data_IF_216707750796
#
_entry.id   IF_216707750796
#
_cell.length_a   1.000
_cell.length_b   1.000
_cell.length_c   1.000
_cell.angle_alpha   90.00
_cell.angle_beta   90.00
_cell.angle_gamma   90.00
#
_symmetry.space_group_name_H-M   'P 1'
#
loop_
_entity.id
_entity.type
_entity.pdbx_description
1 polymer ?
#
# COMPACT_ATOMS: atom_id res chain seq x y z
N UNK A 1 10.36 -11.10 6.17
CA UNK A 1 8.70 -10.47 6.61
C UNK A 1 8.43 -9.66 5.45
N UNK A 2 7.65 -9.66 4.28
CA UNK A 2 7.89 -9.27 3.24
C UNK A 2 6.69 -7.95 3.83
N UNK A 3 7.42 -6.98 3.74
CA UNK A 3 6.39 -5.32 3.78
C UNK A 3 6.47 -4.90 2.86
N UNK A 4 5.06 -4.18 2.13
CA UNK A 4 4.87 -3.48 0.86
C UNK A 4 4.74 -1.72 1.86
N UNK A 5 4.97 -0.91 0.41
CA UNK A 5 4.50 0.53 1.16
C UNK A 5 4.08 1.53 -0.52
N UNK A 6 3.05 1.66 -0.33
CA UNK A 6 2.54 2.66 -1.50
C UNK A 6 2.06 3.88 -0.94
N UNK A 7 2.66 4.58 -1.89
CA UNK A 7 2.90 6.42 -1.68
C UNK A 7 3.54 7.29 -2.63
N UNK A 8 4.10 8.32 -1.77
CA UNK A 8 4.77 9.63 -3.15
C UNK A 8 6.41 8.77 -2.98
N UNK A 9 7.09 8.81 -3.46
CA UNK A 9 8.27 8.59 -3.23
C UNK A 9 9.49 8.90 -2.52
N UNK A 10 8.92 10.29 -1.65
CA UNK A 10 10.14 10.49 -0.70
C UNK A 10 9.26 9.66 0.82
N UNK A 11 7.95 9.18 0.92
CA UNK A 11 7.31 8.25 1.92
C UNK A 11 8.00 6.56 1.37
N UNK A 12 8.20 6.19 0.15
CA UNK A 12 8.42 5.13 -0.38
C UNK A 12 9.65 4.68 0.34
N UNK A 13 10.76 5.97 -0.19
CA UNK A 13 12.16 5.68 -0.27
C UNK A 13 12.62 5.67 1.54
N UNK A 14 11.35 5.98 2.49
CA UNK A 14 11.94 5.92 3.77
C UNK A 14 11.59 4.26 4.39
N UNK A 15 10.70 3.35 3.70
CA UNK A 15 10.34 2.36 3.92
C UNK A 15 11.23 1.55 3.17
N UNK A 16 11.96 2.19 1.72
CA UNK A 16 12.54 1.20 0.97
C UNK A 16 13.98 0.94 2.37
N UNK A 17 14.78 2.15 2.75
CA UNK A 17 15.51 1.80 3.70
C UNK A 17 15.64 0.96 4.86
N UNK A 18 14.34 0.73 5.21
CA UNK A 18 14.27 -0.62 6.39
C UNK A 18 13.94 -1.91 5.89
N UNK A 19 13.74 -2.12 4.87
CA UNK A 19 13.93 -3.52 3.53
C UNK A 19 12.02 -3.50 2.94
N UNK A 20 11.18 -2.62 3.20
CA UNK A 20 10.19 -2.97 2.65
C UNK A 20 10.22 -2.69 1.03
N UNK A 21 9.20 -3.46 0.15
CA UNK A 21 9.34 -3.29 -1.18
C UNK A 21 8.40 -1.92 -1.51
N UNK A 22 8.94 -0.95 -2.35
CA UNK A 22 8.21 0.28 -3.03
C UNK A 22 7.15 -0.25 -3.98
N UNK A 23 6.32 0.94 -3.68
CA UNK A 23 5.51 1.31 -5.02
C UNK A 23 5.05 2.58 -5.00
N UNK A 24 5.69 2.86 -5.97
CA UNK A 24 5.26 4.57 -6.20
C UNK A 24 4.26 5.11 -7.04
N UNK A 25 3.26 5.53 -6.21
CA UNK A 25 1.86 6.47 -6.23
C UNK A 25 1.90 7.39 -5.72
N UNK A 26 1.06 8.65 -6.72
CA UNK A 26 0.64 9.82 -6.06
C UNK A 26 -0.82 9.98 -6.26
N UNK A 27 -1.65 8.93 -7.46
CA UNK A 27 -3.19 9.26 -7.54
C UNK A 27 -3.88 8.24 -6.59
N UNK A 28 -4.70 9.21 -6.21
CA UNK A 28 -5.58 8.12 -5.08
C UNK A 28 -6.27 7.11 -5.83
N UNK A 29 -6.77 6.57 -7.17
CA UNK A 29 -7.44 5.57 -7.76
C UNK A 29 -6.47 4.91 -8.28
N UNK A 30 -5.28 5.13 -8.57
CA UNK A 30 -3.68 3.97 -8.74
C UNK A 30 -3.69 3.68 -7.48
N UNK A 31 -3.64 4.59 -6.15
CA UNK A 31 -3.15 3.65 -5.13
C UNK A 31 -4.28 2.55 -4.52
N UNK A 32 -5.46 2.71 -5.09
CA UNK A 32 -6.79 1.98 -4.56
C UNK A 32 -6.35 0.90 -5.06
N UNK A 33 -5.67 0.75 -6.65
CA UNK A 33 -5.88 -0.38 -7.45
C UNK A 33 -4.56 -1.43 -7.00
N UNK A 34 -3.72 -0.62 -6.90
CA UNK A 34 -2.13 -1.09 -6.73
C UNK A 34 -2.44 -2.45 -5.06
N UNK A 35 -3.67 -1.38 -4.10
CA UNK A 35 -3.76 -2.21 -2.99
C UNK A 35 -4.00 -3.03 -3.23
N UNK A 36 -5.59 -3.05 -4.22
CA UNK A 36 -6.35 -4.34 -4.15
C UNK A 36 -5.61 -5.65 -5.08
N UNK A 37 -4.41 -4.91 -5.82
CA UNK A 37 -3.99 -6.17 -6.41
C UNK A 37 -2.69 -7.13 -5.86
N UNK A 38 -2.02 -5.71 -4.77
CA UNK A 38 -1.37 -6.62 -3.60
C UNK A 38 -1.81 -7.59 -2.52
N UNK A 39 -3.10 -7.27 -2.08
CA UNK A 39 -4.15 -7.65 -1.52
C UNK A 39 -4.31 -9.42 -2.26
N UNK A 40 -4.83 -9.07 -3.03
CA UNK A 40 -4.90 -10.12 -4.30
C UNK A 40 -4.32 -11.52 -4.45
N UNK A 41 -2.94 -10.98 -4.89
CA UNK A 41 -1.81 -11.51 -5.34
C UNK A 41 -1.11 -12.30 -3.85
N UNK A 42 -1.31 -11.34 -2.73
CA UNK A 42 -0.64 -12.16 -1.80
C UNK A 42 0.53 -12.17 -1.45
N UNK A 43 1.29 -12.22 -0.49
CA UNK A 43 2.69 -12.64 -0.11
C UNK A 43 3.07 -11.09 0.53
N UNK A 44 2.06 -9.95 0.94
CA UNK A 44 2.46 -9.42 2.02
C UNK A 44 1.85 -9.03 3.18
N UNK A 45 2.41 -9.28 4.46
CA UNK A 45 2.69 -9.53 6.11
C UNK A 45 1.67 -8.00 6.54
N UNK A 46 2.11 -7.46 5.68
CA UNK A 46 2.00 -5.80 5.88
C UNK A 46 1.88 -5.07 5.16
N UNK A 47 1.42 -3.93 4.79
CA UNK A 47 0.76 -2.86 3.83
C UNK A 47 0.53 -1.41 4.09
N UNK A 48 1.91 -0.86 3.87
CA UNK A 48 2.21 0.68 4.55
C UNK A 48 1.27 1.52 3.30
N UNK A 49 0.36 2.19 3.73
CA UNK A 49 0.20 3.33 3.03
C UNK A 49 -0.17 5.26 3.91
N UNK A 50 0.03 6.08 2.95
CA UNK A 50 0.05 6.99 3.30
C UNK A 50 -1.35 7.27 4.11
N UNK A 51 -1.59 7.94 5.07
CA UNK A 51 -3.23 8.11 6.08
C UNK A 51 -4.22 9.18 4.64
N UNK A 52 -3.84 10.23 4.14
CA UNK A 52 -3.90 10.59 2.93
C UNK A 52 -4.74 9.94 1.94
N UNK A 53 -4.91 8.38 1.44
CA UNK A 53 -5.54 7.61 0.98
C UNK A 53 -6.58 6.49 1.64
N UNK A 54 -6.35 6.90 3.29
CA UNK A 54 -7.27 6.15 3.98
C UNK A 54 -9.02 5.62 3.51
N UNK A 55 -9.40 6.60 3.12
CA UNK A 55 -10.64 6.82 2.60
C UNK A 55 -11.27 6.07 1.10
N UNK A 56 -10.11 5.92 0.11
CA UNK A 56 -10.01 5.81 -1.01
C UNK A 56 -9.59 4.57 -1.09
N UNK A 57 -8.98 4.07 0.02
CA UNK A 57 -8.23 2.49 0.31
C UNK A 57 -9.41 1.61 1.11
N UNK A 58 -10.63 2.19 2.05
CA UNK A 58 -11.41 2.31 2.86
C UNK A 58 -11.90 0.98 2.98
N UNK A 59 -12.80 0.36 1.51
CA UNK A 59 -13.44 -0.79 0.90
C UNK A 59 -12.90 -1.84 0.63
N UNK A 60 -11.03 -2.03 0.22
CA UNK A 60 -10.50 -2.87 0.12
C UNK A 60 -10.29 -3.64 1.84
N UNK A 61 -9.60 -2.30 2.73
CA UNK A 61 -9.52 -2.44 3.97
C UNK A 61 -10.42 -3.64 4.77
N UNK A 62 -12.06 -3.09 4.40
CA UNK A 62 -13.43 -3.21 4.99
C UNK A 62 -13.30 -5.23 4.44
N UNK A 63 -12.76 -5.26 3.18
CA UNK A 63 -13.02 -6.71 2.58
C UNK A 63 -11.79 -7.71 3.13
N UNK A 64 -10.86 -7.09 3.63
CA UNK A 64 -9.85 -7.87 4.14
C UNK A 64 -10.42 -8.22 5.56
N UNK A 65 -10.92 -7.49 6.34
CA UNK A 65 -11.18 -7.90 7.82
C UNK A 65 -12.63 -8.79 8.22
N UNK A 66 -13.23 -8.86 7.28
CA UNK A 66 -14.13 -9.98 7.07
C UNK A 66 -13.65 -11.12 7.47
#
# INVERSE_FOLDING_TARGET
MSIAVIGPSSFVTCFELVGATGYEEVDEQKVASSLDKLVNQGGYKLIIIPERFAETTRIIREDVMK
#
